data_IF_738966611692
#
_entry.id   IF_738966611692
#
_cell.length_a   1.000
_cell.length_b   1.000
_cell.length_c   1.000
_cell.angle_alpha   90.00
_cell.angle_beta   90.00
_cell.angle_gamma   90.00
#
_symmetry.space_group_name_H-M   'P 1'
#
loop_
_entity.id
_entity.type
_entity.pdbx_description
1 polymer ?
#
# COMPACT_ATOMS: atom_id res chain seq x y z
N UNK A 1 3.45 -7.51 -17.74
CA UNK A 1 2.66 -6.03 -18.45
C UNK A 1 1.79 -5.65 -17.06
N UNK A 2 1.54 -4.58 -17.42
CA UNK A 2 0.14 -3.99 -16.28
C UNK A 2 -0.21 -2.94 -17.48
N UNK A 3 -1.60 -3.34 -17.54
CA UNK A 3 -2.25 -2.38 -18.04
C UNK A 3 -2.37 -2.61 -19.57
N UNK A 4 -1.65 -3.21 -20.31
CA UNK A 4 -1.20 -3.57 -22.09
C UNK A 4 0.35 -3.27 -22.10
N UNK A 5 1.07 -2.43 -20.70
CA UNK A 5 2.20 -1.86 -20.93
C UNK A 5 3.63 -2.68 -20.42
N UNK A 6 4.87 -2.75 -21.36
CA UNK A 6 6.03 -2.89 -19.84
C UNK A 6 5.86 -2.72 -19.15
N UNK A 7 6.28 -3.78 -17.91
CA UNK A 7 6.72 -3.54 -16.89
C UNK A 7 7.94 -3.64 -16.06
N UNK A 8 9.21 -3.15 -15.43
CA UNK A 8 9.91 -3.11 -14.62
C UNK A 8 9.70 -4.02 -13.89
N UNK A 9 10.30 -5.29 -13.22
CA UNK A 9 10.32 -6.21 -12.45
C UNK A 9 11.29 -6.12 -11.27
N UNK A 10 10.94 -6.09 -10.24
CA UNK A 10 12.10 -6.27 -9.29
C UNK A 10 12.01 -7.17 -8.12
N UNK A 11 12.66 -8.26 -7.77
CA UNK A 11 12.49 -9.14 -6.54
C UNK A 11 13.45 -9.25 -5.65
N UNK A 12 13.13 -8.97 -4.34
CA UNK A 12 13.45 -9.16 -3.43
C UNK A 12 13.23 -10.01 -2.18
N UNK A 13 14.36 -10.86 -2.02
CA UNK A 13 14.58 -12.27 -1.07
C UNK A 13 14.99 -11.79 0.01
N UNK A 14 14.79 -11.30 1.40
CA UNK A 14 15.23 -11.65 2.69
C UNK A 14 14.99 -12.77 3.41
N UNK A 15 16.00 -13.65 3.43
CA UNK A 15 16.05 -14.39 4.70
C UNK A 15 15.66 -14.32 6.15
N UNK A 16 14.93 -14.78 6.36
CA UNK A 16 13.98 -14.03 7.43
C UNK A 16 14.22 -14.83 8.70
N UNK A 17 13.98 -16.47 8.36
CA UNK A 17 14.66 -17.37 9.82
C UNK A 17 15.36 -18.53 8.98
N UNK A 18 15.60 -19.72 9.19
CA UNK A 18 16.41 -20.59 8.62
C UNK A 18 15.75 -21.10 7.97
N UNK A 19 14.32 -21.22 7.91
CA UNK A 19 13.01 -22.14 7.41
C UNK A 19 12.08 -20.98 6.65
N UNK A 20 12.47 -19.69 6.77
CA UNK A 20 11.31 -18.65 6.24
C UNK A 20 11.96 -17.31 5.94
N UNK A 21 11.69 -16.93 4.43
CA UNK A 21 12.07 -15.74 3.78
C UNK A 21 10.66 -14.95 3.96
N UNK A 22 11.00 -13.63 3.61
CA UNK A 22 10.18 -12.39 3.21
C UNK A 22 10.32 -12.08 1.57
N UNK A 23 9.53 -12.06 0.73
CA UNK A 23 9.43 -12.12 -1.03
C UNK A 23 8.75 -10.50 -0.67
N UNK A 24 9.54 -9.69 -1.44
CA UNK A 24 8.72 -8.06 -1.83
C UNK A 24 9.22 -8.28 -3.22
N UNK A 25 7.95 -8.04 -4.33
CA UNK A 25 7.63 -7.52 -5.80
C UNK A 25 7.63 -6.21 -6.13
N UNK A 26 8.34 -5.35 -6.31
CA UNK A 26 8.40 -4.11 -6.84
C UNK A 26 8.25 -4.00 -8.30
N UNK A 27 7.09 -3.64 -8.55
CA UNK A 27 6.60 -3.71 -10.14
C UNK A 27 6.02 -1.86 -10.35
N UNK A 28 6.78 -1.64 -11.74
CA UNK A 28 7.15 -0.41 -12.05
C UNK A 28 6.69 -0.45 -13.88
N UNK A 29 5.46 0.91 -14.24
CA UNK A 29 5.44 1.02 -15.43
C UNK A 29 6.25 1.91 -16.00
N UNK A 30 7.25 2.05 -15.41
CA UNK A 30 8.51 3.17 -16.43
C UNK A 30 9.35 2.36 -16.13
N UNK A 31 10.84 2.38 -16.66
CA UNK A 31 12.25 1.93 -16.68
C UNK A 31 12.74 2.44 -15.67
N UNK A 32 12.85 1.72 -14.37
CA UNK A 32 13.90 2.05 -13.19
C UNK A 32 15.07 3.05 -13.34
N UNK A 33 14.99 3.94 -13.34
CA UNK A 33 16.28 4.95 -13.15
C UNK A 33 17.23 4.90 -12.42
N UNK A 34 18.71 5.10 -12.69
CA UNK A 34 19.51 5.18 -11.06
C UNK A 34 19.16 5.80 -10.25
N UNK A 35 18.22 6.94 -9.94
CA UNK A 35 17.46 7.34 -8.65
C UNK A 35 16.61 6.84 -8.24
N UNK A 36 15.62 5.69 -8.66
CA UNK A 36 15.24 4.67 -8.39
C UNK A 36 15.88 3.95 -7.28
N UNK A 37 17.12 3.45 -7.76
CA UNK A 37 18.01 2.69 -7.16
C UNK A 37 18.25 2.94 -5.90
N UNK A 38 18.22 4.11 -5.33
CA UNK A 38 18.65 4.24 -4.11
C UNK A 38 17.70 4.40 -2.93
N UNK A 39 16.40 5.17 -3.40
CA UNK A 39 15.53 4.95 -2.59
C UNK A 39 15.03 3.49 -2.36
N UNK A 40 14.56 2.69 -3.53
CA UNK A 40 14.10 1.29 -3.43
C UNK A 40 15.62 0.77 -2.26
N UNK A 41 16.56 0.82 -2.32
CA UNK A 41 17.89 -0.02 -1.82
C UNK A 41 17.17 0.30 0.16
N UNK A 42 17.03 1.71 0.04
CA UNK A 42 16.26 2.25 1.54
C UNK A 42 15.20 1.46 1.46
N UNK A 43 14.37 1.34 0.99
CA UNK A 43 13.21 0.83 1.06
C UNK A 43 13.77 -1.00 1.61
N UNK A 44 14.91 -1.67 1.33
CA UNK A 44 15.01 -2.87 0.88
C UNK A 44 15.91 -2.89 2.59
N UNK A 45 16.67 -2.17 2.85
CA UNK A 45 16.97 -2.06 4.22
C UNK A 45 16.60 -1.44 5.30
N UNK A 46 15.22 -0.90 5.01
CA UNK A 46 14.39 -0.72 6.46
C UNK A 46 13.28 -2.27 6.77
N UNK A 47 13.68 -3.12 6.04
CA UNK A 47 13.17 -4.49 6.49
C UNK A 47 13.72 -4.63 8.15
N UNK A 48 13.18 -4.74 8.80
CA UNK A 48 13.60 -5.54 10.39
C UNK A 48 12.80 -6.30 10.90
N UNK A 49 13.10 -7.59 11.76
CA UNK A 49 12.57 -8.11 12.50
C UNK A 49 12.12 -7.46 13.88
N UNK A 50 10.48 -8.22 14.02
CA UNK A 50 9.61 -7.16 14.76
C UNK A 50 10.46 -7.82 16.45
N UNK A 51 10.61 -7.12 17.25
CA UNK A 51 11.42 -7.77 18.24
C UNK A 51 10.38 -7.97 19.40
N UNK A 52 10.62 -8.95 20.65
CA UNK A 52 9.32 -9.32 21.51
C UNK A 52 8.57 -7.73 22.18
N UNK A 53 9.53 -6.88 22.47
CA UNK A 53 8.47 -6.02 23.16
C UNK A 53 7.97 -4.72 21.66
N UNK A 54 8.23 -5.16 20.29
CA UNK A 54 7.77 -4.34 19.28
C UNK A 54 6.49 -5.36 19.10
N UNK A 55 6.48 -6.76 19.06
CA UNK A 55 5.35 -7.37 18.86
C UNK A 55 4.28 -7.16 20.05
N UNK A 56 4.55 -6.71 21.35
CA UNK A 56 3.88 -6.84 22.13
C UNK A 56 2.80 -5.23 21.88
N UNK A 57 3.58 -4.41 21.50
CA UNK A 57 3.16 -2.76 21.50
C UNK A 57 2.29 -2.47 20.40
N UNK A 58 2.73 -3.01 18.83
CA UNK A 58 2.25 -2.95 17.46
C UNK A 58 0.67 -3.69 17.44
N UNK A 59 -0.30 -2.75 17.24
CA UNK A 59 -1.32 -3.32 16.65
C UNK A 59 -1.35 -2.93 15.27
N UNK A 60 -1.50 -3.89 14.45
CA UNK A 60 -1.78 -4.02 13.07
C UNK A 60 -3.19 -3.34 12.35
N UNK A 61 -2.59 -2.58 12.19
CA UNK A 61 -4.02 -1.54 11.04
C UNK A 61 -4.60 -2.64 10.30
N UNK A 62 -5.97 -2.75 10.24
CA UNK A 62 -7.06 -3.34 10.03
C UNK A 62 -6.96 -2.75 8.39
N UNK A 63 -7.31 -3.27 7.37
CA UNK A 63 -7.98 -2.88 5.53
C UNK A 63 -9.48 -3.66 5.88
N UNK A 64 -10.14 -2.37 5.64
CA UNK A 64 -12.03 -3.15 5.76
C UNK A 64 -12.52 -2.82 4.26
N UNK A 65 -13.28 -3.74 3.86
CA UNK A 65 -13.29 -3.58 1.98
C UNK A 65 -15.52 -2.82 2.57
N UNK A 66 -15.80 -2.05 2.21
CA UNK A 66 -17.19 -1.31 2.21
C UNK A 66 -17.99 -0.94 0.99
N UNK A 67 -19.26 -1.35 0.98
CA UNK A 67 -19.95 -0.17 -0.02
C UNK A 67 -19.99 1.07 0.08
N UNK A 68 -19.86 1.72 -0.79
CA UNK A 68 -20.36 3.39 -0.73
C UNK A 68 -21.98 3.20 -1.02
N UNK A 69 -22.25 3.75 0.43
CA UNK A 69 -24.12 3.77 0.44
C UNK A 69 -24.30 4.87 -0.85
N UNK A 70 -25.60 4.91 -1.02
CA UNK A 70 -26.32 6.17 -1.88
C UNK A 70 -25.84 7.43 -1.03
N UNK A 71 -26.50 7.76 0.39
CA UNK A 71 -26.11 8.51 1.14
C UNK A 71 -24.91 9.22 1.90
N UNK A 72 -24.00 8.39 1.49
CA UNK A 72 -22.40 8.98 1.29
C UNK A 72 -22.11 10.02 0.50
N UNK A 73 -21.17 11.07 1.64
CA UNK A 73 -20.53 11.81 0.70
C UNK A 73 -19.60 11.45 0.23
N UNK A 74 -19.70 11.23 -1.03
CA UNK A 74 -18.25 10.68 -1.50
C UNK A 74 -16.92 11.44 -1.40
N UNK A 75 -17.24 12.87 -1.58
CA UNK A 75 -16.17 13.62 -0.88
C UNK A 75 -15.49 14.00 -0.17
N UNK A 76 -16.08 12.89 1.03
CA UNK A 76 -15.52 12.89 2.71
C UNK A 76 -15.41 11.47 3.06
N UNK A 77 -15.34 10.55 2.04
CA UNK A 77 -15.09 8.31 2.37
C UNK A 77 -13.56 8.74 2.93
N UNK A 78 -12.94 9.10 2.27
CA UNK A 78 -11.06 9.40 3.69
C UNK A 78 -11.52 10.09 4.65
N UNK A 79 -12.25 10.53 5.43
CA UNK A 79 -12.65 11.00 6.50
C UNK A 79 -12.56 9.61 8.00
N UNK A 80 -13.30 8.62 6.77
CA UNK A 80 -13.22 7.49 7.84
C UNK A 80 -11.95 6.83 8.37
N UNK A 81 -10.68 7.02 7.36
CA UNK A 81 -9.41 6.61 7.13
C UNK A 81 -8.72 6.95 8.75
N UNK A 82 -8.82 5.71 9.95
CA UNK A 82 -8.05 6.06 11.37
C UNK A 82 -6.30 6.33 10.91
N UNK A 83 -6.01 7.15 10.57
CA UNK A 83 -4.12 6.89 10.14
C UNK A 83 -3.97 8.08 10.79
N UNK A 84 -2.80 8.53 11.42
CA UNK A 84 -1.93 9.53 12.30
C UNK A 84 -2.31 11.05 11.00
N UNK A 85 -2.25 10.65 9.64
CA UNK A 85 -1.11 11.33 8.65
C UNK A 85 -1.73 10.99 7.75
N UNK A 86 -1.78 11.98 6.80
CA UNK A 86 -2.18 12.30 5.02
C UNK A 86 -3.46 11.56 5.12
N UNK A 87 -4.29 11.26 5.76
CA UNK A 87 -5.64 10.17 5.69
C UNK A 87 -5.79 10.50 4.18
N UNK A 88 -6.57 11.50 3.65
CA UNK A 88 -7.28 11.66 2.12
C UNK A 88 -6.14 11.11 0.70
N UNK A 89 -4.64 11.74 0.66
CA UNK A 89 -3.54 10.79 0.04
C UNK A 89 -3.73 9.35 0.19
N UNK A 90 -3.43 8.57 1.08
CA UNK A 90 -3.47 7.28 1.77
C UNK A 90 -4.66 6.76 1.46
N UNK A 91 -5.98 6.83 1.25
CA UNK A 91 -7.42 6.74 0.67
C UNK A 91 -7.45 6.95 -0.87
N UNK A 92 -7.08 7.53 -1.64
CA UNK A 92 -6.51 7.48 -2.95
C UNK A 92 -5.67 6.98 -3.61
N UNK A 93 -4.60 6.52 -3.00
CA UNK A 93 -3.51 5.39 -3.26
C UNK A 93 -4.00 3.91 -3.17
N UNK A 94 -4.84 3.69 -1.56
CA UNK A 94 -5.32 2.37 -0.87
C UNK A 94 -6.52 2.49 -2.30
N UNK A 95 -7.39 3.18 -2.94
CA UNK A 95 -8.45 3.02 -3.64
C UNK A 95 -8.12 3.05 -5.10
N UNK A 96 -7.35 3.62 -5.40
CA UNK A 96 -6.49 3.61 -6.85
C UNK A 96 -7.23 5.10 -7.41
N UNK A 97 -7.75 5.69 -6.61
CA UNK A 97 -8.26 7.28 -6.98
C UNK A 97 -7.20 8.35 -8.04
N UNK A 98 -5.82 8.03 -7.35
CA UNK A 98 -4.93 8.53 -7.84
C UNK A 98 -4.42 8.40 -9.52
N UNK A 99 -4.85 7.17 -9.73
CA UNK A 99 -4.22 6.73 -11.04
C UNK A 99 -6.11 6.94 -11.56
N UNK A 100 -6.96 8.23 -11.50
CA UNK A 100 -7.81 8.38 -12.15
C UNK A 100 -9.21 7.78 -11.79
N UNK A 101 -9.69 6.62 -11.26
CA UNK A 101 -10.39 6.21 -10.88
C UNK A 101 -11.91 7.34 -9.80
N UNK A 102 -12.72 7.09 -10.27
CA UNK A 102 -13.61 7.94 -9.87
C UNK A 102 -14.42 7.06 -8.98
N UNK A 103 -14.44 7.62 -7.51
CA UNK A 103 -15.51 6.59 -6.45
C UNK A 103 -16.89 7.01 -7.05
N UNK A 104 -18.08 5.89 -6.61
CA UNK A 104 -19.22 5.36 -7.58
C UNK A 104 -20.10 5.23 -6.19
N UNK A 105 -21.56 5.49 -6.25
CA UNK A 105 -22.13 4.87 -5.00
C UNK A 105 -22.31 3.51 -5.56
N UNK A 106 -22.01 2.42 -4.76
CA UNK A 106 -21.93 0.75 -5.01
C UNK A 106 -20.51 0.72 -5.43
N UNK A 107 -19.34 1.30 -5.03
CA UNK A 107 -18.02 0.98 -5.13
C UNK A 107 -17.37 0.24 -4.42
N UNK A 108 -16.92 -0.97 -4.12
CA UNK A 108 -16.14 -0.91 -2.78
C UNK A 108 -14.93 -0.22 -2.60
N UNK A 109 -14.87 0.20 -1.32
CA UNK A 109 -13.78 0.72 -1.26
C UNK A 109 -13.00 0.20 0.09
N UNK A 110 -11.58 0.44 0.04
CA UNK A 110 -10.88 0.17 1.33
C UNK A 110 -10.64 1.37 2.47
N UNK A 111 -10.99 0.84 2.91
CA UNK A 111 -11.04 2.14 4.63
C UNK A 111 -9.78 1.07 5.97
N UNK A 112 -8.83 1.77 6.13
CA UNK A 112 -8.17 1.62 7.20
C UNK A 112 -8.68 1.75 8.62
N UNK A 113 -9.11 0.98 9.18
CA UNK A 113 -9.50 1.01 10.95
C UNK A 113 -8.63 0.50 11.90
#
# INVERSE_FOLDING_TARGET
>A
MIDGQLAALRLIAIRFTKDMMARFIVLDKSPLIAADSVELRRTTHSFRRLSHADKATVQPRRITVETVSADADIGQLWRKMRVSDFPQQRFNVLNGVAVGRQINVGDLIKIVR
#
